data_IF_939230527213
#
_entry.id   IF_939230527213
#
_cell.length_a   1.000
_cell.length_b   1.000
_cell.length_c   1.000
_cell.angle_alpha   90.00
_cell.angle_beta   90.00
_cell.angle_gamma   90.00
#
_symmetry.space_group_name_H-M   'P 1'
#
loop_
_entity.id
_entity.type
_entity.pdbx_description
1 polymer ?
#
# COMPACT_ATOMS: atom_id res chain seq x y z
N UNK A 1 1.29 7.68 5.01
CA UNK A 1 0.58 6.44 5.38
C UNK A 1 0.32 6.60 6.77
N UNK A 2 -0.99 6.30 7.29
CA UNK A 2 -1.73 6.63 8.49
C UNK A 2 -0.70 5.16 9.21
N UNK A 3 -0.90 5.13 10.94
CA UNK A 3 -0.50 3.73 11.40
C UNK A 3 -1.14 2.50 11.02
N UNK A 4 -2.70 2.81 11.14
CA UNK A 4 -3.41 1.96 11.03
C UNK A 4 -3.16 0.91 9.50
N UNK A 5 -3.24 2.30 8.55
CA UNK A 5 -2.57 1.54 7.04
C UNK A 5 -1.35 0.78 7.03
N UNK A 6 -0.58 0.90 7.81
CA UNK A 6 0.74 0.59 7.93
C UNK A 6 0.57 -0.85 8.35
N UNK A 7 -0.50 -1.11 9.41
CA UNK A 7 -0.68 -2.31 10.29
C UNK A 7 -1.34 -3.29 9.03
N UNK A 8 -1.98 -2.70 8.31
CA UNK A 8 -2.94 -3.64 7.41
C UNK A 8 -2.03 -3.98 6.01
N UNK A 9 -0.77 -3.02 5.76
CA UNK A 9 -0.08 -3.31 4.45
C UNK A 9 1.08 -4.35 4.81
N UNK A 10 1.32 -4.33 6.27
CA UNK A 10 2.06 -5.51 6.86
C UNK A 10 2.09 -6.67 6.70
N UNK A 11 0.41 -6.55 7.55
CA UNK A 11 -0.60 -8.39 7.20
C UNK A 11 -0.78 -8.69 6.07
N UNK A 12 -0.81 -7.69 4.86
CA UNK A 12 -1.36 -8.37 3.39
C UNK A 12 0.61 -8.60 2.45
N UNK A 13 0.97 -7.71 2.95
CA UNK A 13 2.65 -8.05 2.39
C UNK A 13 2.89 -9.85 3.29
N UNK A 14 2.98 -9.94 4.22
CA UNK A 14 3.58 -11.21 4.82
C UNK A 14 2.70 -12.11 4.56
N UNK A 15 1.30 -12.12 4.46
CA UNK A 15 0.20 -13.16 4.01
C UNK A 15 0.51 -13.57 2.53
N UNK A 16 1.37 -12.61 1.64
CA UNK A 16 1.35 -12.74 0.29
C UNK A 16 2.92 -13.20 0.20
N UNK A 17 4.24 -12.86 0.70
CA UNK A 17 5.11 -13.40 0.42
C UNK A 17 5.64 -14.96 1.40
N UNK A 18 5.20 -14.87 2.74
CA UNK A 18 5.21 -15.58 3.83
C UNK A 18 4.11 -16.46 4.00
N UNK A 19 3.20 -16.64 3.44
CA UNK A 19 1.64 -17.47 3.81
C UNK A 19 1.88 -17.53 4.75
N UNK A 20 1.94 -16.43 5.89
CA UNK A 20 1.93 -16.05 7.55
C UNK A 20 0.12 -15.36 7.68
N UNK A 21 -1.09 -15.91 8.18
CA UNK A 21 -1.92 -15.55 8.20
C UNK A 21 -2.27 -15.02 9.80
N UNK A 22 -1.66 -15.84 10.81
CA UNK A 22 -1.54 -15.82 11.87
C UNK A 22 -0.69 -14.70 12.52
N UNK A 23 -1.35 -13.87 13.63
CA UNK A 23 -0.86 -12.66 14.39
C UNK A 23 -1.23 -12.59 16.05
N UNK A 24 -0.47 -11.73 16.78
CA UNK A 24 -0.64 -11.66 17.99
C UNK A 24 -0.57 -9.68 18.12
N UNK A 25 -1.37 -9.39 18.38
CA UNK A 25 -1.69 -7.87 18.77
C UNK A 25 -0.76 -7.43 19.20
N UNK A 26 0.24 -8.05 20.40
CA UNK A 26 1.28 -7.95 21.12
C UNK A 26 2.38 -7.63 19.95
N UNK A 27 2.85 -9.09 19.56
CA UNK A 27 3.56 -9.14 18.46
C UNK A 27 3.64 -7.94 17.73
N UNK A 28 2.45 -7.49 16.98
CA UNK A 28 2.69 -6.58 15.70
C UNK A 28 2.76 -5.07 16.79
N UNK A 29 1.93 -5.03 17.90
CA UNK A 29 2.89 -3.56 19.01
C UNK A 29 4.06 -3.31 19.12
N UNK A 30 4.74 -5.06 19.38
CA UNK A 30 6.18 -4.70 19.57
C UNK A 30 7.34 -4.56 18.48
N UNK A 31 6.77 -5.39 17.30
CA UNK A 31 7.31 -5.13 15.94
C UNK A 31 7.41 -3.56 15.29
N UNK A 32 5.85 -2.95 15.70
CA UNK A 32 6.23 -1.31 14.84
C UNK A 32 5.91 -0.51 16.06
N UNK A 33 7.22 -0.56 17.14
CA UNK A 33 6.14 0.46 18.39
C UNK A 33 5.43 1.19 18.60
N UNK A 34 4.37 0.03 18.86
CA UNK A 34 2.84 1.03 18.54
C UNK A 34 2.71 0.65 20.06
N UNK A 35 1.32 0.96 20.83
CA UNK A 35 0.69 0.72 21.85
C UNK A 35 -0.26 -0.62 20.94
N UNK A 36 -0.81 -1.32 22.29
CA UNK A 36 -1.67 -2.59 21.85
C UNK A 36 -3.01 -1.51 21.06
N UNK A 37 -3.35 -1.16 21.84
CA UNK A 37 -4.44 -0.17 21.62
C UNK A 37 -4.68 0.51 19.79
N UNK A 38 -3.59 0.97 19.63
CA UNK A 38 -3.41 1.17 18.63
C UNK A 38 -3.50 0.13 17.40
N UNK A 39 -3.02 -0.93 17.38
CA UNK A 39 -3.19 -1.94 17.06
C UNK A 39 -4.29 -2.78 17.14
N UNK A 40 -4.84 -2.74 17.71
CA UNK A 40 -6.34 -3.20 18.25
C UNK A 40 -7.01 -2.39 17.59
N UNK A 41 -7.07 -1.27 17.56
CA UNK A 41 -8.29 -0.22 16.38
C UNK A 41 -7.84 -0.25 14.81
N UNK A 42 -6.21 -0.79 14.83
CA UNK A 42 -6.40 -1.04 13.18
C UNK A 42 -7.04 -2.41 12.72
N UNK A 43 -7.67 -3.10 13.73
CA UNK A 43 -8.06 -4.20 13.53
C UNK A 43 -9.85 -4.66 13.19
N UNK A 44 -10.32 -3.21 14.28
CA UNK A 44 -11.60 -2.95 14.38
C UNK A 44 -12.48 -3.09 12.90
N UNK A 45 -12.10 -2.13 11.81
CA UNK A 45 -12.61 -2.32 10.98
C UNK A 45 -12.70 -3.93 9.87
N UNK A 46 -11.61 -3.94 10.05
CA UNK A 46 -10.83 -5.77 9.40
C UNK A 46 -11.98 -6.41 9.93
N UNK A 47 -12.13 -6.95 10.94
CA UNK A 47 -13.10 -7.82 11.67
C UNK A 47 -13.98 -7.52 11.37
N UNK A 48 -15.06 -5.97 11.30
CA UNK A 48 -16.89 -6.09 11.27
C UNK A 48 -16.51 -6.78 9.35
N UNK A 49 -16.10 -6.22 8.60
CA UNK A 49 -16.01 -6.67 7.51
C UNK A 49 -15.62 -8.32 7.23
N UNK A 50 -15.01 -9.28 7.86
CA UNK A 50 -15.17 -10.09 8.13
C UNK A 50 -13.82 -10.68 6.97
N UNK A 51 -12.36 -9.47 7.60
CA UNK A 51 -11.24 -10.44 6.81
C UNK A 51 -10.52 -10.86 7.74
N UNK A 52 -11.13 -10.72 8.81
CA UNK A 52 -9.73 -10.94 10.60
C UNK A 52 -11.24 -11.86 11.32
N UNK A 53 -10.49 -12.52 11.33
CA UNK A 53 -11.68 -13.14 12.63
C UNK A 53 -10.34 -13.10 14.00
N UNK A 54 -11.01 -12.72 15.61
CA UNK A 54 -10.69 -12.69 16.52
C UNK A 54 -10.58 -13.63 17.20
N UNK A 55 -9.32 -14.07 17.96
CA UNK A 55 -9.49 -15.03 18.86
C UNK A 55 -9.28 -14.65 20.57
N UNK A 56 -9.70 -15.40 21.33
CA UNK A 56 -8.56 -15.02 22.96
C UNK A 56 -7.18 -14.25 23.17
N UNK A 57 -6.00 -15.22 22.31
CA UNK A 57 -4.63 -15.08 22.38
C UNK A 57 -4.24 -14.16 20.75
N UNK A 58 -4.80 -14.27 19.61
CA UNK A 58 -4.62 -14.25 18.38
C UNK A 58 -5.52 -13.96 17.87
N UNK A 59 -4.88 -13.03 16.71
CA UNK A 59 -6.51 -13.13 14.99
C UNK A 59 -5.68 -13.65 13.99
N UNK A 60 -6.41 -14.75 12.78
CA UNK A 60 -5.76 -14.38 11.77
C UNK A 60 -6.61 -13.91 10.81
N UNK A 61 -6.37 -13.57 9.56
CA UNK A 61 -6.45 -12.56 8.22
C UNK A 61 -6.86 -13.83 7.89
N UNK A 62 -8.52 -14.01 7.59
CA UNK A 62 -8.83 -15.15 6.71
C UNK A 62 -9.27 -14.83 5.59
N UNK A 63 -9.23 -13.29 5.03
CA UNK A 63 -9.58 -12.97 3.70
C UNK A 63 -8.42 -11.79 3.42
N UNK A 64 -7.66 -12.09 2.54
CA UNK A 64 -6.86 -11.06 2.50
C UNK A 64 -7.49 -9.71 1.38
N UNK A 65 -7.76 -10.64 0.57
CA UNK A 65 -8.47 -10.21 -0.37
C UNK A 65 -9.71 -9.01 0.12
N UNK A 66 -10.62 -9.34 1.10
CA UNK A 66 -11.06 -8.18 1.64
C UNK A 66 -10.67 -7.40 2.10
N UNK A 67 -9.33 -7.31 2.89
CA UNK A 67 -8.73 -6.34 3.41
C UNK A 67 -8.06 -5.35 2.49
N UNK A 68 -7.73 -6.13 1.30
CA UNK A 68 -7.06 -5.18 0.24
C UNK A 68 -8.04 -4.14 -0.26
N UNK A 69 -9.64 -5.18 -0.73
CA UNK A 69 -10.49 -4.31 -1.16
C UNK A 69 -11.05 -2.96 -0.40
N UNK A 70 -11.14 -3.34 1.14
CA UNK A 70 -11.87 -2.77 2.06
C UNK A 70 -10.05 -1.06 1.60
N UNK A 71 -9.24 -1.90 2.15
CA UNK A 71 -8.15 -0.37 2.26
C UNK A 71 -7.95 0.14 1.10
N UNK A 72 -8.05 -0.25 -0.16
CA UNK A 72 -8.04 0.51 -1.55
C UNK A 72 -9.09 1.67 -1.60
N UNK A 73 -10.88 1.16 -0.82
CA UNK A 73 -11.97 1.88 -0.95
C UNK A 73 -11.49 3.36 0.11
N UNK A 74 -10.87 2.81 1.47
CA UNK A 74 -11.05 4.06 2.47
C UNK A 74 -9.30 4.78 1.96
N UNK A 75 -8.57 4.43 1.02
CA UNK A 75 -7.24 4.75 0.79
C UNK A 75 -7.58 6.45 0.32
N UNK A 76 -6.98 7.24 0.49
CA UNK A 76 -7.22 8.65 -0.01
C UNK A 76 -5.49 8.64 -0.76
N UNK A 77 -5.50 8.43 -1.48
CA UNK A 77 -4.18 8.41 -2.61
C UNK A 77 -3.68 9.83 -2.21
N UNK A 78 -4.68 11.11 -2.83
CA UNK A 78 -4.37 12.70 -3.15
C UNK A 78 -3.47 13.03 -1.70
N UNK A 79 -3.73 12.85 -0.30
CA UNK A 79 -3.44 12.91 0.27
C UNK A 79 -1.61 11.96 1.10
N UNK A 80 -1.35 11.31 -0.36
CA UNK A 80 -0.16 10.62 -0.10
C UNK A 80 0.66 11.20 -1.45
N UNK A 81 0.46 12.05 -2.09
CA UNK A 81 1.04 13.07 -3.27
C UNK A 81 1.95 13.90 -2.66
N UNK A 82 2.93 13.76 -2.47
CA UNK A 82 4.05 14.64 -1.78
C UNK A 82 4.84 15.51 -3.29
N UNK A 83 4.43 15.08 -4.54
CA UNK A 83 5.09 15.91 -5.41
C UNK A 83 4.01 15.70 -6.82
N UNK A 84 3.81 17.17 -7.74
CA UNK A 84 2.88 16.99 -8.89
C UNK A 84 3.45 17.68 -9.47
N UNK A 85 3.51 17.60 -11.07
CA UNK A 85 3.96 18.72 -11.90
C UNK A 85 3.10 18.15 -13.38
N UNK A 86 3.10 19.20 -14.18
CA UNK A 86 2.55 18.49 -15.73
C UNK A 86 4.11 18.52 -17.03
N UNK A 87 4.10 17.48 -17.60
CA UNK A 87 4.95 17.47 -18.57
C UNK A 87 4.16 17.17 -19.76
N UNK A 88 4.26 17.70 -20.73
CA UNK A 88 3.90 17.75 -22.32
C UNK A 88 4.52 16.82 -22.70
N UNK A 89 5.02 16.20 -22.21
CA UNK A 89 5.28 14.38 -23.43
C UNK A 89 4.58 13.63 -23.13
N UNK A 90 4.66 12.33 -24.22
CA UNK A 90 3.93 10.95 -24.32
C UNK A 90 3.99 10.67 -22.85
N UNK A 91 3.39 9.78 -22.84
CA UNK A 91 3.04 8.87 -21.60
C UNK A 91 4.60 7.69 -21.41
N UNK A 92 4.74 7.21 -22.32
CA UNK A 92 6.08 6.48 -22.26
C UNK A 92 7.43 7.37 -22.18
N UNK A 93 7.26 8.42 -22.91
CA UNK A 93 8.84 9.41 -22.55
C UNK A 93 8.46 10.21 -20.87
N UNK A 94 7.18 10.51 -20.43
CA UNK A 94 7.54 10.60 -19.26
C UNK A 94 7.78 9.23 -18.32
N UNK A 95 7.12 8.32 -18.41
CA UNK A 95 7.50 6.98 -17.75
C UNK A 95 9.54 6.51 -17.79
N UNK A 96 9.82 7.40 -19.19
CA UNK A 96 11.26 7.14 -19.71
C UNK A 96 12.54 8.19 -18.60
N UNK A 97 11.47 9.09 -17.98
CA UNK A 97 12.30 10.31 -17.19
C UNK A 97 12.00 9.87 -15.68
N UNK A 98 11.31 8.24 -14.97
CA UNK A 98 11.29 8.53 -13.96
C UNK A 98 12.46 8.37 -13.43
N UNK A 99 13.21 8.57 -12.25
CA UNK A 99 14.25 8.14 -11.47
C UNK A 99 14.46 6.76 -11.41
N UNK A 100 15.72 6.27 -11.43
CA UNK A 100 16.15 4.72 -11.12
C UNK A 100 15.12 4.04 -10.24
N UNK A 101 15.49 5.17 -8.79
CA UNK A 101 15.16 5.39 -7.67
C UNK A 101 13.48 4.77 -7.12
N UNK A 102 12.57 5.70 -8.35
CA UNK A 102 11.08 5.60 -8.31
C UNK A 102 10.69 3.83 -9.24
N UNK A 103 9.79 3.57 -8.00
CA UNK A 103 8.83 2.33 -8.23
C UNK A 103 7.43 2.64 -8.77
N UNK A 104 7.53 2.61 -9.67
CA UNK A 104 6.11 2.74 -10.81
C UNK A 104 5.00 1.96 -10.09
N UNK A 105 3.94 2.69 -10.19
CA UNK A 105 2.37 2.63 -9.22
C UNK A 105 1.01 2.66 -10.85
N UNK A 106 0.23 2.25 -10.26
CA UNK A 106 -1.65 2.32 -10.81
C UNK A 106 -0.65 1.96 -12.71
N UNK A 107 -1.54 2.75 -13.72
CA UNK A 107 -1.06 1.97 -14.74
C UNK A 107 -0.07 1.73 -15.30
N UNK A 108 0.77 1.98 -15.12
CA UNK A 108 2.35 2.02 -15.21
C UNK A 108 2.83 1.02 -14.41
N UNK A 109 2.40 0.52 -14.16
CA UNK A 109 2.99 -0.83 -12.74
C UNK A 109 2.55 -1.62 -13.97
N UNK A 110 0.92 -1.83 -14.17
CA UNK A 110 0.37 -2.89 -14.78
C UNK A 110 0.49 -2.91 -15.90
N UNK A 111 0.57 -1.67 -16.45
CA UNK A 111 1.63 -2.19 -17.68
C UNK A 111 2.69 -2.68 -17.74
N UNK A 112 4.01 -2.90 -16.70
CA UNK A 112 5.11 -3.15 -16.64
C UNK A 112 4.74 -4.87 -16.87
N UNK A 113 3.71 -5.03 -15.61
CA UNK A 113 3.41 -6.38 -14.89
C UNK A 113 2.81 -7.46 -16.40
N UNK A 114 2.45 -7.29 -16.60
CA UNK A 114 1.00 -7.53 -17.88
C UNK A 114 1.22 -7.09 -19.54
N UNK A 115 2.44 -6.57 -19.76
CA UNK A 115 2.80 -6.09 -20.69
C UNK A 115 1.96 -5.49 -21.80
N UNK A 116 0.36 -5.11 -21.20
CA UNK A 116 -0.57 -4.05 -21.53
C UNK A 116 -1.04 -3.01 -20.67
N UNK A 117 -1.79 -1.78 -20.42
CA UNK A 117 -1.91 -1.41 -19.68
C UNK A 117 -3.67 -1.68 -19.49
N UNK A 118 -4.48 -1.79 -18.33
CA UNK A 118 -5.91 -2.36 -17.96
C UNK A 118 -6.36 -1.44 -19.23
N UNK A 119 -6.12 0.13 -19.37
CA UNK A 119 -6.67 1.51 -19.95
C UNK A 119 -6.13 2.16 -20.43
N UNK A 120 -6.31 3.23 -21.05
CA UNK A 120 -5.68 4.38 -21.38
C UNK A 120 -5.78 5.22 -20.29
N UNK A 121 -4.37 5.96 -20.26
CA UNK A 121 -4.19 6.45 -19.03
C UNK A 121 -3.36 7.54 -19.28
N UNK A 122 -3.42 8.92 -18.77
CA UNK A 122 -3.03 10.12 -18.88
C UNK A 122 -2.26 10.63 -17.57
N UNK A 123 -1.76 10.03 -16.66
CA UNK A 123 -0.98 10.29 -16.02
C UNK A 123 -0.13 8.84 -14.97
N UNK A 124 0.97 9.32 -14.59
CA UNK A 124 2.27 8.71 -14.37
C UNK A 124 2.13 8.75 -12.94
N UNK A 125 1.81 7.64 -12.02
CA UNK A 125 2.50 7.35 -11.04
C UNK A 125 3.72 6.77 -10.31
N UNK A 126 4.25 7.33 -9.29
CA UNK A 126 5.31 6.20 -9.13
C UNK A 126 5.38 6.23 -7.40
N UNK A 127 6.27 5.87 -6.57
CA UNK A 127 6.62 6.29 -4.91
C UNK A 127 8.08 6.32 -5.59
N UNK A 128 8.53 7.05 -4.49
CA UNK A 128 10.06 7.56 -4.34
C UNK A 128 10.13 7.77 -2.93
N UNK A 129 11.55 7.53 -2.30
CA UNK A 129 11.85 7.77 -1.24
C UNK A 129 12.33 9.81 -1.32
N UNK A 130 11.83 10.15 0.22
CA UNK A 130 11.62 11.66 0.56
C UNK A 130 12.94 12.06 0.28
N UNK A 131 13.73 11.60 0.38
CA UNK A 131 15.62 11.64 0.05
C UNK A 131 16.02 11.81 -1.54
N UNK A 132 15.34 11.21 -2.25
CA UNK A 132 15.54 10.78 -3.67
C UNK A 132 14.32 12.14 -4.46
N UNK A 133 13.43 12.88 -3.52
CA UNK A 133 12.35 13.81 -4.21
C UNK A 133 12.95 14.90 -5.40
N UNK A 134 13.99 15.06 -5.17
CA UNK A 134 14.94 16.23 -5.43
C UNK A 134 15.34 16.10 -7.50
N UNK A 135 15.82 14.07 -7.15
CA UNK A 135 15.79 14.11 -8.28
C UNK A 135 14.69 13.72 -9.65
N UNK A 136 13.07 13.74 -8.82
CA UNK A 136 11.88 13.77 -9.42
C UNK A 136 11.66 14.88 -10.35
N UNK A 137 12.42 16.42 -9.23
CA UNK A 137 11.77 17.30 -9.89
C UNK A 137 12.43 17.84 -10.95
N UNK A 138 13.86 17.50 -11.42
CA UNK A 138 14.50 17.38 -12.14
C UNK A 138 14.07 17.42 -13.99
#
# INVERSE_FOLDING_TARGET
>A
MRKIETVWHHLLQIALTEKKFKHTQKGLADFFGYSVSTVNHSLVAPTKIGAIRKESKFFVLENFQKLLYYWASVRNLEKDVIYKTHCPAAIKEIEGLIPSEGIYACYSSASRIFDEPPADYSKVYFYIEEQDIEKAKQ
#
